data_IF_172702221975
#
_entry.id   IF_172702221975
#
_cell.length_a   1.000
_cell.length_b   1.000
_cell.length_c   1.000
_cell.angle_alpha   90.00
_cell.angle_beta   90.00
_cell.angle_gamma   90.00
#
_symmetry.space_group_name_H-M   'P 1'
#
loop_
_entity.id
_entity.type
_entity.pdbx_description
1 polymer ?
#
# COMPACT_ATOMS: atom_id res chain seq x y z
N UNK A 1 3.36 -15.56 10.54
CA UNK A 1 4.74 -16.02 10.58
C UNK A 1 5.58 -14.95 10.51
N UNK A 2 6.60 -15.36 11.36
CA UNK A 2 7.00 -16.12 12.60
C UNK A 2 8.53 -15.99 12.85
N UNK A 3 9.27 -14.77 13.10
CA UNK A 3 10.48 -14.93 14.24
C UNK A 3 10.28 -15.04 15.42
N UNK A 4 11.75 -15.93 16.01
CA UNK A 4 11.28 -16.30 17.14
C UNK A 4 11.82 -15.89 18.03
N UNK A 5 12.52 -14.19 17.85
CA UNK A 5 12.68 -13.08 18.68
C UNK A 5 11.59 -12.35 18.42
N UNK A 6 10.59 -12.60 18.02
CA UNK A 6 9.11 -11.49 18.19
C UNK A 6 8.14 -12.45 19.02
N UNK A 7 8.36 -13.11 20.09
CA UNK A 7 7.03 -14.18 20.43
C UNK A 7 6.51 -12.79 21.64
N UNK A 8 6.95 -12.14 22.29
CA UNK A 8 6.46 -11.14 22.87
C UNK A 8 5.92 -10.04 21.98
N UNK A 9 6.61 -9.67 20.87
CA UNK A 9 5.90 -7.98 19.74
C UNK A 9 4.71 -8.91 19.27
N UNK A 10 4.90 -10.56 19.18
CA UNK A 10 3.69 -11.07 18.23
C UNK A 10 2.89 -11.28 19.02
N UNK A 11 2.36 -11.35 20.47
CA UNK A 11 1.89 -11.48 21.56
C UNK A 11 1.38 -10.29 21.60
N UNK A 12 1.70 -9.62 22.15
CA UNK A 12 1.50 -7.64 22.24
C UNK A 12 0.69 -7.56 21.27
N UNK A 13 1.50 -7.39 19.84
CA UNK A 13 0.64 -7.01 18.39
C UNK A 13 -0.58 -7.61 17.78
N UNK A 14 -0.73 -8.73 18.88
CA UNK A 14 -2.02 -9.88 18.77
C UNK A 14 -3.15 -9.29 19.50
N UNK A 15 -2.54 -8.56 20.50
CA UNK A 15 -4.07 -7.85 21.12
C UNK A 15 -4.75 -6.86 20.78
N UNK A 16 -6.22 -7.06 20.85
CA UNK A 16 -6.98 -6.09 20.27
C UNK A 16 -7.02 -4.85 20.83
N UNK A 17 -6.77 -3.95 20.01
CA UNK A 17 -6.14 -2.27 20.02
C UNK A 17 -4.94 -1.87 19.93
N UNK A 18 -3.95 -2.90 20.83
CA UNK A 18 -2.17 -2.85 20.26
C UNK A 18 -1.89 -2.09 19.06
N UNK A 19 -2.46 -2.34 17.73
CA UNK A 19 -1.82 -2.41 16.09
C UNK A 19 -2.82 -0.46 15.91
N UNK A 20 -3.94 -0.30 16.85
CA UNK A 20 -4.17 0.72 16.69
C UNK A 20 -3.48 2.28 17.82
N UNK A 21 -3.26 1.70 18.61
CA UNK A 21 -2.28 2.65 19.65
C UNK A 21 -1.38 2.73 19.06
N UNK A 22 -0.62 1.73 18.77
CA UNK A 22 0.68 1.90 17.77
C UNK A 22 0.92 2.47 16.06
N UNK A 23 -0.14 2.83 15.18
CA UNK A 23 -1.11 3.50 14.52
C UNK A 23 -0.63 5.08 14.42
N UNK A 24 -1.19 5.20 15.81
CA UNK A 24 -1.47 6.78 15.93
C UNK A 24 -0.26 7.00 16.92
N UNK A 25 0.81 6.19 17.75
CA UNK A 25 1.96 7.15 17.82
C UNK A 25 2.63 6.96 16.82
N UNK A 26 2.96 6.12 15.91
CA UNK A 26 3.59 6.16 14.37
C UNK A 26 2.79 7.66 13.76
N UNK A 27 1.83 7.92 13.13
CA UNK A 27 1.14 8.75 12.99
C UNK A 27 1.44 10.54 13.89
N UNK A 28 1.59 10.32 14.96
CA UNK A 28 2.03 10.98 15.56
C UNK A 28 3.61 11.83 15.55
N UNK A 29 4.51 10.94 15.45
CA UNK A 29 5.49 10.42 15.17
C UNK A 29 6.24 11.13 13.85
N UNK A 30 5.36 10.81 12.76
CA UNK A 30 5.26 11.29 11.40
C UNK A 30 4.99 12.88 11.11
N UNK A 31 4.28 13.05 12.14
CA UNK A 31 3.58 14.74 12.08
C UNK A 31 5.13 15.36 12.51
N UNK A 32 5.74 14.85 13.36
CA UNK A 32 6.55 15.80 14.05
C UNK A 32 8.02 15.54 13.54
N UNK A 33 7.90 14.97 12.05
CA UNK A 33 8.88 14.89 11.49
C UNK A 33 8.88 15.65 9.89
N UNK A 34 7.77 16.04 10.06
CA UNK A 34 7.03 17.24 8.48
C UNK A 34 6.90 15.44 7.39
N UNK A 35 6.90 14.45 7.90
CA UNK A 35 6.25 13.91 6.94
C UNK A 35 5.05 13.93 6.34
N UNK A 36 4.74 13.45 5.08
CA UNK A 36 3.66 13.87 3.94
C UNK A 36 2.55 12.52 4.73
N UNK A 37 1.10 13.00 4.64
CA UNK A 37 0.42 12.24 4.73
C UNK A 37 0.06 11.13 3.53
N UNK A 38 -0.45 9.97 4.10
CA UNK A 38 -0.58 9.51 2.64
C UNK A 38 -1.27 9.70 1.41
N UNK A 39 -2.11 10.66 1.27
CA UNK A 39 -3.10 11.05 0.24
C UNK A 39 -2.03 12.10 -0.66
N UNK A 40 -1.05 12.77 0.21
CA UNK A 40 -0.16 13.65 -0.44
C UNK A 40 0.98 12.92 -0.92
N UNK A 41 1.46 12.03 -0.40
CA UNK A 41 2.37 10.92 -0.97
C UNK A 41 2.25 9.98 -1.61
N UNK A 42 1.01 10.16 -2.59
CA UNK A 42 0.09 8.93 -3.24
C UNK A 42 0.21 10.37 -4.58
N UNK A 43 -0.17 11.55 -4.19
CA UNK A 43 -0.30 12.45 -5.31
C UNK A 43 1.17 12.96 -5.79
N UNK A 44 2.32 13.03 -4.83
CA UNK A 44 3.32 13.34 -4.96
C UNK A 44 4.53 11.98 -5.97
N UNK A 45 4.05 10.95 -5.54
CA UNK A 45 4.59 9.13 -6.54
C UNK A 45 4.23 9.99 -7.83
N UNK A 46 2.61 10.10 -8.08
CA UNK A 46 2.33 10.07 -9.35
C UNK A 46 2.56 10.71 -10.01
N UNK A 47 2.69 12.23 -9.44
CA UNK A 47 3.53 13.50 -10.09
C UNK A 47 5.01 13.16 -10.92
N UNK A 48 5.62 12.26 -10.20
CA UNK A 48 6.71 12.06 -9.98
C UNK A 48 7.26 11.05 -11.79
N UNK A 49 5.99 10.22 -12.07
CA UNK A 49 5.46 9.50 -12.92
C UNK A 49 5.56 8.17 -12.73
N UNK A 50 5.61 7.89 -11.72
CA UNK A 50 5.15 6.22 -10.73
C UNK A 50 3.44 6.20 -11.69
N UNK A 51 3.30 4.91 -12.43
CA UNK A 51 1.89 4.65 -12.71
C UNK A 51 1.46 3.88 -11.54
N UNK A 52 -0.40 3.95 -11.28
CA UNK A 52 -0.38 3.14 -10.57
C UNK A 52 -1.50 2.27 -10.87
N UNK A 53 -1.68 1.61 -10.40
CA UNK A 53 -2.68 0.38 -11.18
C UNK A 53 -3.23 -0.28 -10.20
N UNK A 54 -4.73 -0.86 -10.40
CA UNK A 54 -5.38 -1.76 -9.73
C UNK A 54 -5.78 -3.16 -10.32
N UNK A 55 -5.49 -4.20 -9.63
CA UNK A 55 -5.27 -5.26 -9.71
C UNK A 55 -6.96 -6.08 -10.38
N UNK A 56 -7.27 -6.23 -11.59
CA UNK A 56 -8.24 -6.84 -12.54
C UNK A 56 -8.85 -8.08 -10.93
N UNK A 57 -8.41 -8.87 -10.87
CA UNK A 57 -9.10 -9.70 -10.32
C UNK A 57 -9.03 -9.53 -8.65
N UNK A 58 -8.87 -8.41 -8.42
CA UNK A 58 -8.90 -7.76 -7.05
C UNK A 58 -9.95 -7.01 -7.10
N UNK A 59 -10.02 -6.51 -7.79
CA UNK A 59 -11.46 -5.58 -8.12
C UNK A 59 -12.34 -6.09 -8.55
N UNK A 60 -12.40 -7.04 -9.22
CA UNK A 60 -13.87 -8.04 -9.62
C UNK A 60 -13.90 -8.96 -8.28
N UNK A 61 -12.81 -9.20 -7.72
CA UNK A 61 -13.62 -10.38 -6.15
C UNK A 61 -14.05 -9.14 -4.88
N UNK A 62 -13.78 -7.99 -5.03
CA UNK A 62 -13.97 -6.93 -4.32
C UNK A 62 -15.65 -6.36 -4.44
N UNK A 63 -16.05 -6.94 -6.06
CA UNK A 63 -17.02 -5.93 -6.67
C UNK A 63 -16.85 -3.95 -6.60
N UNK A 64 -15.74 -4.04 -6.85
CA UNK A 64 -15.07 -2.30 -6.79
C UNK A 64 -15.30 -2.09 -8.52
N UNK A 65 -15.46 -0.52 -8.57
CA UNK A 65 -15.40 -0.15 -10.32
C UNK A 65 -14.10 1.03 -10.08
N UNK A 66 -13.75 1.67 -11.21
CA UNK A 66 -12.87 2.42 -11.59
C UNK A 66 -13.42 3.96 -10.73
N UNK A 67 -14.70 4.39 -10.15
CA UNK A 67 -15.16 5.81 -9.82
C UNK A 67 -14.54 5.63 -8.37
N UNK A 68 -14.52 3.58 -7.63
CA UNK A 68 -14.04 3.79 -6.20
C UNK A 68 -12.51 4.16 -6.02
N UNK A 69 -11.69 4.51 -6.94
CA UNK A 69 -10.46 4.60 -6.55
C UNK A 69 -10.07 6.06 -6.96
N UNK A 70 -8.74 6.27 -5.94
CA UNK A 70 -8.45 8.12 -6.49
C UNK A 70 -8.01 8.23 -8.03
N UNK A 71 -7.84 9.25 -8.71
CA UNK A 71 -7.52 9.53 -9.83
C UNK A 71 -6.42 9.56 -10.12
N UNK A 72 -5.33 9.59 -9.37
CA UNK A 72 -3.89 8.75 -9.82
C UNK A 72 -3.78 7.35 -9.80
N UNK A 73 -4.99 6.43 -9.93
CA UNK A 73 -4.73 5.06 -10.65
C UNK A 73 -5.03 5.32 -12.02
N UNK A 74 -4.23 4.55 -12.69
CA UNK A 74 -4.16 4.88 -14.41
C UNK A 74 -5.46 4.02 -15.23
N UNK A 75 -5.45 2.46 -14.52
CA UNK A 75 -6.16 1.69 -14.87
C UNK A 75 -6.52 0.75 -13.84
N UNK A 76 -6.93 -0.69 -14.26
CA UNK A 76 -7.60 -1.91 -13.80
C UNK A 76 -6.98 -2.78 -14.56
N UNK A 77 -5.77 -3.00 -14.38
CA UNK A 77 -5.41 -4.26 -15.32
C UNK A 77 -4.92 -5.71 -14.63
N UNK A 78 -4.97 -6.51 -15.78
CA UNK A 78 -4.34 -7.82 -15.66
C UNK A 78 -3.37 -8.15 -15.29
N UNK A 79 -2.87 -9.67 -14.61
CA UNK A 79 -1.14 -9.90 -14.40
C UNK A 79 -0.41 -9.91 -15.94
N UNK A 80 -0.93 -9.88 -16.69
CA UNK A 80 -0.44 -9.98 -17.86
C UNK A 80 -0.24 -8.89 -18.42
N UNK A 81 -0.79 -7.72 -18.15
CA UNK A 81 -0.51 -6.20 -18.49
C UNK A 81 0.43 -5.65 -17.73
N UNK A 82 0.49 -6.25 -16.16
CA UNK A 82 1.44 -5.72 -15.35
C UNK A 82 2.71 -6.40 -15.90
N UNK A 83 2.69 -7.43 -16.19
CA UNK A 83 4.53 -8.40 -16.97
C UNK A 83 4.53 -7.36 -18.17
N UNK A 84 4.20 -6.90 -18.78
CA UNK A 84 4.67 -6.40 -20.25
C UNK A 84 5.02 -4.64 -19.72
N UNK A 85 3.91 -4.09 -18.64
CA UNK A 85 4.38 -3.06 -18.33
C UNK A 85 5.86 -2.75 -17.21
N UNK A 86 6.00 -3.71 -16.70
CA UNK A 86 7.64 -4.31 -15.89
C UNK A 86 8.58 -4.39 -16.64
N UNK A 87 8.30 -4.82 -18.05
CA UNK A 87 9.45 -5.57 -18.61
C UNK A 87 10.44 -4.56 -18.62
N UNK A 88 11.75 -4.68 -18.29
CA UNK A 88 12.69 -3.98 -18.05
C UNK A 88 13.05 -3.45 -16.35
N UNK A 89 12.17 -3.94 -15.91
CA UNK A 89 12.21 -3.21 -14.40
C UNK A 89 13.39 -4.03 -14.11
N UNK A 90 14.09 -3.20 -12.62
CA UNK A 90 15.03 -4.08 -11.92
C UNK A 90 15.04 -4.92 -10.74
N UNK A 91 13.54 -4.54 -10.45
CA UNK A 91 13.29 -5.23 -9.48
C UNK A 91 11.33 -5.15 -9.24
N UNK A 92 11.25 -6.42 -9.32
CA UNK A 92 10.06 -6.95 -9.59
C UNK A 92 9.51 -7.62 -8.59
N UNK A 93 8.43 -7.70 -7.59
CA UNK A 93 7.56 -8.29 -6.62
C UNK A 93 6.45 -8.61 -7.03
N UNK A 94 6.22 -9.94 -6.87
CA UNK A 94 5.11 -10.94 -7.26
C UNK A 94 4.18 -11.21 -6.38
#
# INVERSE_FOLDING_TARGET
>A
VGNPGLHLATWLGGFPGVSSAMTHYLESKMEKLDIPPIPEFVEMISDTGAQLYACKASVDLFGMTKEDFIPQVADIITVGEFFEKSAGGQIIFT
#
